data_IF_163133910144
#
_entry.id   IF_163133910144
#
_cell.length_a   1.000
_cell.length_b   1.000
_cell.length_c   1.000
_cell.angle_alpha   90.00
_cell.angle_beta   90.00
_cell.angle_gamma   90.00
#
_symmetry.space_group_name_H-M   'P 1'
#
loop_
_entity.id
_entity.type
_entity.pdbx_description
1 polymer ?
#
# COMPACT_ATOMS: atom_id res chain seq x y z
N UNK A 1 -19.37 -24.43 -51.16
CA UNK A 1 -17.81 -24.07 -51.71
C UNK A 1 -18.62 -22.54 -51.56
N UNK A 2 -18.76 -21.55 -50.68
CA UNK A 2 -16.97 -21.55 -50.07
C UNK A 2 -16.85 -20.54 -48.68
N UNK A 3 -16.62 -21.30 -47.40
CA UNK A 3 -16.50 -20.70 -46.52
C UNK A 3 -15.12 -19.58 -46.45
N UNK A 4 -15.18 -18.55 -45.56
CA UNK A 4 -14.13 -17.68 -45.28
C UNK A 4 -13.97 -18.00 -44.06
N UNK A 5 -12.14 -18.20 -43.98
CA UNK A 5 -11.33 -18.52 -43.08
C UNK A 5 -11.01 -17.51 -41.91
N UNK A 6 -10.86 -17.71 -40.21
CA UNK A 6 -11.22 -16.43 -39.69
C UNK A 6 -9.93 -16.64 -38.88
N UNK A 7 -8.89 -15.72 -39.55
CA UNK A 7 -7.18 -15.43 -38.85
C UNK A 7 -6.78 -14.22 -39.66
N UNK A 8 -7.13 -13.20 -38.45
CA UNK A 8 -6.22 -12.37 -38.20
C UNK A 8 -6.36 -11.54 -36.87
N UNK A 9 -5.77 -12.10 -35.96
CA UNK A 9 -4.97 -11.57 -34.81
C UNK A 9 -4.33 -10.12 -35.17
N UNK A 10 -4.44 -9.29 -34.96
CA UNK A 10 -3.27 -8.26 -34.51
C UNK A 10 -3.42 -7.14 -33.00
N UNK A 11 -2.53 -6.87 -32.10
CA UNK A 11 -2.38 -6.37 -31.19
C UNK A 11 -2.21 -6.36 -29.49
N UNK A 12 -0.99 -6.68 -29.86
CA UNK A 12 -0.33 -6.81 -28.81
C UNK A 12 -0.29 -4.97 -28.45
N UNK A 13 -0.51 -4.27 -27.86
CA UNK A 13 -0.92 -2.77 -27.86
C UNK A 13 0.11 -2.83 -26.56
N UNK A 14 1.30 -2.47 -27.09
CA UNK A 14 2.45 -1.95 -26.27
C UNK A 14 2.06 -0.61 -25.35
N UNK A 15 2.07 -0.87 -23.92
CA UNK A 15 2.27 0.54 -23.11
C UNK A 15 3.27 0.88 -23.09
N UNK A 16 3.66 1.73 -24.58
CA UNK A 16 4.80 2.52 -24.48
C UNK A 16 4.26 3.90 -24.12
N UNK A 17 3.78 4.61 -23.60
CA UNK A 17 3.34 5.84 -23.44
C UNK A 17 2.70 6.11 -21.86
N UNK A 18 3.35 5.97 -21.02
CA UNK A 18 2.70 6.42 -19.68
C UNK A 18 3.90 6.31 -18.34
N UNK A 19 5.40 7.43 -18.83
CA UNK A 19 6.24 7.73 -18.14
C UNK A 19 6.85 8.95 -18.38
N UNK A 20 6.60 10.00 -18.14
CA UNK A 20 7.99 10.79 -18.19
C UNK A 20 8.75 10.85 -17.05
N UNK A 21 10.26 10.52 -16.84
CA UNK A 21 10.89 9.82 -16.39
C UNK A 21 10.30 11.44 -15.29
N UNK A 22 10.46 11.41 -13.89
CA UNK A 22 10.37 12.82 -12.92
C UNK A 22 11.73 12.73 -12.92
N UNK A 23 12.62 14.03 -13.13
CA UNK A 23 13.63 14.68 -12.71
C UNK A 23 14.21 14.88 -11.56
N UNK A 24 14.63 13.13 -11.51
CA UNK A 24 15.31 13.20 -9.89
C UNK A 24 16.55 12.59 -10.12
N UNK A 25 17.66 12.69 -9.48
CA UNK A 25 18.83 12.21 -10.21
C UNK A 25 18.99 10.79 -9.38
N UNK A 26 18.20 10.01 -9.74
CA UNK A 26 17.74 8.69 -8.69
C UNK A 26 18.33 7.33 -10.00
N UNK A 27 19.46 7.37 -9.83
CA UNK A 27 20.41 5.95 -10.72
C UNK A 27 20.18 4.83 -9.56
N UNK A 28 19.35 4.01 -9.83
CA UNK A 28 19.55 2.83 -9.29
C UNK A 28 20.90 2.61 -9.12
N UNK A 29 21.40 1.94 -7.97
CA UNK A 29 22.81 1.25 -8.27
C UNK A 29 23.09 -0.42 -9.25
N UNK A 30 24.19 -0.09 -9.67
CA UNK A 30 24.25 -1.24 -11.21
C UNK A 30 23.53 -2.08 -11.03
N UNK A 31 23.84 -2.68 -9.77
CA UNK A 31 23.62 -4.47 -9.26
C UNK A 31 22.42 -4.71 -9.36
N UNK A 32 21.94 -3.02 -8.52
CA UNK A 32 20.11 -3.50 -8.29
C UNK A 32 19.67 -3.26 -9.79
N UNK A 33 19.58 -2.54 -10.64
CA UNK A 33 19.27 -2.73 -12.12
C UNK A 33 19.70 -3.90 -12.71
N UNK A 34 20.17 -4.85 -12.99
CA UNK A 34 20.63 -6.23 -13.41
C UNK A 34 20.10 -7.27 -12.69
N UNK A 35 19.83 -7.31 -11.34
CA UNK A 35 18.51 -8.15 -10.48
C UNK A 35 17.06 -7.76 -11.27
N UNK A 36 16.46 -6.57 -11.26
CA UNK A 36 15.46 -6.13 -11.82
C UNK A 36 15.03 -6.83 -13.26
N UNK A 37 16.17 -6.35 -13.98
CA UNK A 37 16.00 -6.95 -15.71
C UNK A 37 15.61 -7.88 -15.43
N UNK A 38 16.11 -9.11 -14.58
CA UNK A 38 15.60 -10.59 -14.40
C UNK A 38 14.24 -10.74 -13.65
N UNK A 39 13.81 -9.70 -12.92
CA UNK A 39 12.47 -9.88 -12.50
C UNK A 39 11.38 -9.53 -13.67
N UNK A 40 11.53 -8.34 -14.59
CA UNK A 40 10.82 -7.61 -15.63
C UNK A 40 10.97 -8.89 -16.70
N UNK A 41 11.80 -9.94 -17.05
CA UNK A 41 11.97 -10.70 -17.97
C UNK A 41 11.56 -12.22 -17.40
N UNK A 42 11.22 -12.01 -16.15
CA UNK A 42 10.90 -13.74 -15.63
C UNK A 42 11.87 -14.38 -15.66
N UNK A 43 12.78 -13.96 -15.51
CA UNK A 43 14.08 -14.96 -15.44
C UNK A 43 14.64 -15.36 -13.91
N UNK A 44 13.77 -14.88 -13.11
CA UNK A 44 14.57 -15.32 -11.50
C UNK A 44 13.58 -16.87 -11.49
N UNK A 45 14.25 -17.96 -10.31
CA UNK A 45 13.85 -18.94 -9.90
C UNK A 45 13.00 -18.96 -8.83
N UNK A 46 11.80 -19.98 -8.75
CA UNK A 46 10.90 -19.06 -7.60
C UNK A 46 11.69 -19.35 -6.17
N UNK A 47 12.29 -19.47 -5.79
CA UNK A 47 13.10 -19.53 -4.46
C UNK A 47 14.02 -18.25 -4.62
N UNK A 48 14.44 -17.79 -5.56
CA UNK A 48 14.84 -16.49 -5.57
C UNK A 48 14.19 -15.11 -5.21
N UNK A 49 12.62 -15.32 -5.57
CA UNK A 49 11.01 -14.51 -5.25
C UNK A 49 10.81 -14.51 -4.27
N UNK A 50 10.81 -13.67 -3.01
CA UNK A 50 10.41 -13.83 -1.55
C UNK A 50 9.62 -13.05 -1.40
N UNK A 51 8.98 -12.32 0.11
CA UNK A 51 8.05 -11.57 0.52
C UNK A 51 9.73 -10.14 0.53
N UNK A 52 10.84 -10.37 0.74
CA UNK A 52 11.70 -8.87 0.50
C UNK A 52 12.05 -8.76 -1.07
N UNK A 53 12.38 -9.29 -1.91
CA UNK A 53 12.40 -9.25 -3.43
C UNK A 53 10.67 -8.69 -3.39
N UNK A 54 9.86 -8.88 -3.32
CA UNK A 54 8.40 -8.29 -3.58
C UNK A 54 8.81 -6.48 -3.24
N UNK A 55 9.15 -6.27 -1.94
CA UNK A 55 9.40 -4.58 -1.27
C UNK A 55 10.35 -4.33 -1.84
N UNK A 56 11.56 -4.98 -2.55
CA UNK A 56 12.94 -4.41 -3.25
C UNK A 56 12.35 -4.05 -4.40
N UNK A 57 11.22 -4.73 -5.58
CA UNK A 57 10.91 -4.18 -6.49
C UNK A 57 10.13 -2.85 -6.80
N UNK A 58 9.10 -2.93 -5.45
CA UNK A 58 8.15 -2.07 -5.07
C UNK A 58 9.22 -0.66 -4.63
N UNK A 59 10.53 -0.47 -3.75
CA UNK A 59 11.17 0.61 -3.55
C UNK A 59 12.44 0.77 -4.90
N UNK A 60 12.59 -0.14 -6.04
CA UNK A 60 12.97 0.13 -6.63
C UNK A 60 12.07 0.79 -8.18
N UNK A 61 11.19 0.66 -8.02
CA UNK A 61 10.04 1.01 -9.08
C UNK A 61 9.81 2.89 -8.68
N UNK A 62 9.79 2.83 -7.40
CA UNK A 62 9.32 4.15 -6.22
C UNK A 62 10.49 4.89 -6.31
N UNK A 63 11.75 4.47 -6.49
CA UNK A 63 12.81 5.10 -6.91
C UNK A 63 12.67 5.98 -8.41
N UNK A 64 12.24 5.05 -8.79
CA UNK A 64 12.03 6.08 -10.81
C UNK A 64 11.03 6.36 -11.42
N UNK A 65 9.74 6.16 -10.40
CA UNK A 65 8.29 6.21 -10.70
C UNK A 65 8.00 6.91 -9.89
N UNK A 66 6.56 7.56 -10.28
CA UNK A 66 5.74 8.38 -9.25
C UNK A 66 4.86 6.79 -8.74
N UNK A 67 4.57 7.17 -7.66
CA UNK A 67 3.29 5.94 -6.65
C UNK A 67 2.74 5.06 -7.58
N UNK A 68 1.56 6.18 -8.48
CA UNK A 68 0.82 4.88 -9.26
C UNK A 68 1.19 4.32 -10.27
N UNK A 69 2.55 4.92 -11.02
CA UNK A 69 3.01 4.17 -12.21
C UNK A 69 3.72 2.94 -11.78
N UNK A 70 4.22 3.17 -10.49
CA UNK A 70 5.55 2.20 -9.73
C UNK A 70 3.90 0.98 -9.24
N UNK A 71 3.67 1.38 -9.19
CA UNK A 71 2.19 0.28 -8.87
C UNK A 71 1.88 -0.63 -9.62
N UNK A 72 1.44 0.35 -10.73
CA UNK A 72 0.82 -0.36 -12.17
C UNK A 72 2.36 -1.51 -12.86
N UNK A 73 3.09 -0.94 -13.09
CA UNK A 73 4.00 -1.95 -13.09
C UNK A 73 4.51 -3.15 -11.98
N UNK A 74 4.75 -3.28 -10.57
CA UNK A 74 4.96 -3.21 -10.01
C UNK A 74 3.73 -5.06 -9.99
N UNK A 75 2.17 -4.24 -10.27
CA UNK A 75 1.36 -5.34 -10.41
C UNK A 75 1.54 -6.77 -11.62
N UNK A 76 1.89 -5.53 -13.05
CA UNK A 76 1.61 -5.91 -14.27
C UNK A 76 3.52 -6.93 -14.02
N UNK A 77 4.07 -6.86 -13.31
CA UNK A 77 5.45 -7.61 -13.48
C UNK A 77 5.34 -8.86 -12.21
N UNK A 78 4.69 -8.63 -11.11
CA UNK A 78 3.96 -9.67 -10.47
C UNK A 78 3.12 -10.70 -11.11
N UNK A 79 2.53 -10.73 -11.44
CA UNK A 79 1.53 -11.42 -12.23
C UNK A 79 2.31 -11.82 -13.64
N UNK A 80 3.02 -11.15 -13.98
CA UNK A 80 3.82 -11.95 -15.00
C UNK A 80 4.72 -13.14 -14.31
N UNK A 81 4.93 -12.71 -13.18
CA UNK A 81 6.69 -14.03 -13.24
C UNK A 81 5.39 -15.03 -12.26
N UNK A 82 4.48 -14.56 -11.38
CA UNK A 82 3.39 -15.72 -10.87
C UNK A 82 3.26 -16.96 -11.69
N UNK A 83 2.84 -16.06 -13.30
CA UNK A 83 2.18 -17.18 -14.07
C UNK A 83 3.13 -18.00 -14.71
N UNK A 84 4.54 -17.24 -14.69
CA UNK A 84 5.66 -18.38 -15.09
C UNK A 84 6.45 -19.16 -14.18
N UNK A 85 6.05 -18.97 -12.91
CA UNK A 85 6.28 -19.82 -11.84
C UNK A 85 5.48 -21.06 -12.22
N UNK A 86 4.38 -20.71 -12.10
CA UNK A 86 2.95 -21.95 -12.89
C UNK A 86 1.98 -21.87 -11.53
N UNK A 87 2.24 -20.59 -10.51
CA UNK A 87 1.37 -20.14 -9.49
C UNK A 87 0.99 -18.90 -9.30
N UNK A 88 0.01 -18.48 -10.46
CA UNK A 88 -0.38 -17.49 -10.91
C UNK A 88 -1.57 -17.05 -9.46
N UNK A 89 -2.46 -18.22 -8.68
CA UNK A 89 -2.97 -18.37 -7.44
C UNK A 89 -2.18 -17.30 -6.62
N UNK A 90 -0.84 -17.36 -6.21
CA UNK A 90 -0.37 -16.75 -5.43
C UNK A 90 -0.10 -15.03 -5.23
N UNK A 91 -0.81 -14.67 -6.72
CA UNK A 91 -0.84 -13.39 -6.67
C UNK A 91 -1.61 -12.59 -5.70
N UNK A 92 -1.89 -11.36 -4.82
CA UNK A 92 -2.64 -10.68 -3.99
C UNK A 92 -2.75 -9.33 -4.13
N UNK A 93 -3.74 -8.72 -4.59
CA UNK A 93 -3.68 -7.38 -4.69
C UNK A 93 -3.76 -6.21 -4.00
N UNK A 94 -4.23 -6.82 -2.72
CA UNK A 94 -4.17 -5.66 -1.51
C UNK A 94 -3.39 -5.84 -0.82
N UNK A 95 -2.35 -6.92 -0.48
CA UNK A 95 -0.70 -7.43 -0.04
C UNK A 95 0.19 -6.06 -1.02
N UNK A 96 0.14 -6.43 -2.61
CA UNK A 96 0.34 -5.79 -3.18
C UNK A 96 0.45 -4.15 -2.75
N UNK A 97 -0.61 -3.33 -3.02
CA UNK A 97 -1.01 -2.27 -2.78
C UNK A 97 -0.24 -1.80 -1.66
N UNK A 98 -0.69 -2.38 -0.48
CA UNK A 98 -0.40 -1.92 1.15
C UNK A 98 1.13 -2.00 1.30
N UNK A 99 2.17 -2.54 0.65
CA UNK A 99 3.47 -2.85 -0.05
C UNK A 99 3.91 -1.19 -0.63
N UNK A 100 3.48 -1.39 -1.26
CA UNK A 100 3.90 0.26 -2.52
C UNK A 100 3.34 1.60 -1.44
N UNK A 101 2.36 1.51 -1.06
CA UNK A 101 1.76 2.56 0.32
C UNK A 101 3.30 2.66 1.39
N UNK A 102 3.16 1.71 1.98
CA UNK A 102 4.06 1.70 3.08
C UNK A 102 5.29 2.06 2.74
N UNK A 103 5.96 1.20 1.59
CA UNK A 103 7.49 1.76 1.02
C UNK A 103 7.54 3.17 0.89
N UNK A 104 6.68 4.02 -0.08
CA UNK A 104 6.50 5.16 -0.37
C UNK A 104 6.39 6.01 0.60
N UNK A 105 5.97 5.95 2.16
CA UNK A 105 5.71 6.28 3.26
C UNK A 105 7.21 6.57 4.06
N UNK A 106 7.40 5.69 4.20
CA UNK A 106 8.91 5.30 4.36
C UNK A 106 9.65 6.06 3.68
N UNK A 107 10.07 6.11 2.65
CA UNK A 107 10.71 6.79 1.66
C UNK A 107 10.41 8.67 1.67
N UNK A 108 9.26 8.72 2.56
CA UNK A 108 9.04 10.63 2.39
C UNK A 108 9.49 10.77 4.11
N UNK A 109 9.29 9.62 5.02
CA UNK A 109 9.21 9.78 6.02
C UNK A 109 11.28 10.27 6.61
N UNK A 110 11.64 9.29 5.88
CA UNK A 110 13.74 8.85 5.80
C UNK A 110 14.04 9.51 4.27
N UNK A 111 14.27 10.82 3.97
CA UNK A 111 14.88 10.90 2.30
C UNK A 111 16.62 10.24 2.48
N UNK A 112 17.10 9.98 3.42
CA UNK A 112 18.16 10.09 3.35
C UNK A 112 18.85 8.57 3.27
N UNK A 113 17.34 7.08 2.96
CA UNK A 113 18.19 6.28 2.38
C UNK A 113 18.28 6.09 1.04
N UNK A 114 19.80 6.22 0.41
CA UNK A 114 20.15 6.07 -0.68
C UNK A 114 20.51 4.64 -1.53
N UNK A 115 20.31 3.84 -0.61
CA UNK A 115 20.33 2.44 -0.78
C UNK A 115 19.15 1.16 -0.39
N UNK A 116 19.04 0.02 -1.22
CA UNK A 116 18.19 -1.02 -1.12
C UNK A 116 18.55 -1.60 0.56
N UNK A 117 19.87 -1.50 0.84
CA UNK A 117 20.64 -2.40 1.82
C UNK A 117 20.28 -0.88 3.28
N UNK A 118 20.44 0.44 2.81
CA UNK A 118 20.11 0.70 3.95
C UNK A 118 18.46 1.21 4.15
N UNK A 119 17.59 1.55 3.36
CA UNK A 119 16.13 1.28 3.41
C UNK A 119 15.69 -0.20 3.95
N UNK A 120 15.74 -1.44 3.82
CA UNK A 120 15.88 -2.73 4.43
C UNK A 120 16.40 -2.25 6.06
N UNK A 121 17.44 -1.88 6.48
CA UNK A 121 18.24 -2.32 7.56
C UNK A 121 16.77 -1.19 8.09
N UNK A 122 16.98 0.18 7.76
CA UNK A 122 16.10 1.20 8.49
C UNK A 122 14.65 0.71 9.10
N UNK A 123 14.05 -0.47 8.33
CA UNK A 123 12.65 -0.99 7.95
C UNK A 123 11.93 -2.01 8.24
N UNK A 124 12.78 -2.70 9.19
CA UNK A 124 12.95 -4.26 9.55
C UNK A 124 11.63 -5.20 9.76
N UNK A 125 10.36 -3.74 10.07
CA UNK A 125 9.01 -4.13 10.38
C UNK A 125 8.27 -4.57 9.25
N UNK A 126 8.98 -4.17 7.65
CA UNK A 126 8.34 -4.17 6.52
C UNK A 126 8.25 -6.12 6.40
N UNK A 127 9.51 -6.43 6.64
CA UNK A 127 10.02 -7.77 6.54
C UNK A 127 9.08 -9.03 7.57
N UNK A 128 9.07 -8.48 8.54
CA UNK A 128 8.38 -9.20 10.04
C UNK A 128 7.34 -9.82 9.56
N UNK A 129 7.74 -11.59 9.70
CA UNK A 129 6.85 -12.52 10.10
C UNK A 129 7.25 -13.70 11.08
N UNK A 130 5.76 -13.74 12.34
CA UNK A 130 5.05 -13.37 12.67
C UNK A 130 4.81 -11.63 12.71
N UNK A 131 3.84 -10.91 13.12
CA UNK A 131 3.96 -9.80 13.37
C UNK A 131 3.79 -8.84 12.72
N UNK A 132 3.56 -9.03 11.09
CA UNK A 132 3.64 -8.48 9.91
C UNK A 132 2.32 -6.78 10.33
N UNK A 133 3.11 -5.69 9.04
CA UNK A 133 1.82 -4.65 9.52
C UNK A 133 0.96 -4.75 8.62
N UNK A 134 0.57 -5.97 8.22
CA UNK A 134 -0.62 -6.57 7.18
C UNK A 134 -1.52 -6.87 8.85
N UNK A 135 -1.34 -7.32 10.10
CA UNK A 135 -1.83 -7.93 11.11
C UNK A 135 -2.38 -7.06 11.67
N UNK A 136 -1.77 -5.34 11.63
CA UNK A 136 -2.42 -4.68 12.57
C UNK A 136 -3.24 -3.92 11.72
N UNK A 137 -3.65 -3.45 10.75
CA UNK A 137 -4.44 -2.87 9.72
C UNK A 137 -5.84 -4.36 8.93
N UNK A 138 -5.45 -5.44 9.21
CA UNK A 138 -6.30 -6.54 8.64
C UNK A 138 -6.50 -7.73 9.19
N UNK A 139 -8.24 -8.00 9.53
CA UNK A 139 -8.14 -9.82 9.95
C UNK A 139 -7.46 -10.52 9.09
N UNK A 140 -7.38 -11.67 8.96
CA UNK A 140 -6.98 -12.97 8.69
C UNK A 140 -7.48 -13.09 7.58
N UNK A 141 -9.25 -13.28 8.39
CA UNK A 141 -10.84 -13.31 6.92
C UNK A 141 -10.90 -12.74 5.94
N UNK A 142 -10.24 -11.42 6.49
CA UNK A 142 -9.97 -10.19 5.12
C UNK A 142 -9.46 -10.05 4.28
N UNK A 143 -8.27 -10.61 4.41
CA UNK A 143 -6.95 -11.17 3.52
C UNK A 143 -7.31 -12.18 2.63
N UNK A 144 -7.88 -12.85 3.95
CA UNK A 144 -7.70 -14.61 3.27
C UNK A 144 -9.36 -14.74 2.33
N UNK A 145 -10.02 -13.31 1.83
CA UNK A 145 -11.28 -13.29 1.29
C UNK A 145 -10.52 -13.15 -0.26
N UNK A 146 -11.77 -13.86 -1.25
CA UNK A 146 -11.48 -14.00 -2.55
C UNK A 146 -11.42 -12.13 -3.48
N UNK A 147 -12.31 -11.68 -2.76
CA UNK A 147 -12.09 -10.45 -2.58
C UNK A 147 -10.86 -9.08 -2.62
N UNK A 148 -9.80 -9.29 -1.68
CA UNK A 148 -8.59 -8.88 -1.07
C UNK A 148 -7.40 -9.18 -2.37
N UNK A 149 -7.88 -10.64 -2.74
CA UNK A 149 -7.05 -11.11 -3.51
C UNK A 149 -6.98 -10.55 -5.20
N UNK A 150 -8.45 -10.21 -5.28
CA UNK A 150 -8.77 -9.88 -6.92
C UNK A 150 -8.65 -7.87 -6.86
N UNK A 151 -9.09 -7.43 -5.70
CA UNK A 151 -8.72 -6.04 -6.10
C UNK A 151 -8.61 -5.68 -4.61
N UNK A 152 -8.05 -3.96 -4.54
CA UNK A 152 -7.24 -3.50 -3.18
C UNK A 152 -9.01 -3.07 -2.41
N UNK A 153 -8.55 -3.80 -1.00
CA UNK A 153 -9.91 -3.60 0.13
C UNK A 153 -9.25 -2.67 1.34
N UNK A 154 -9.97 -1.67 1.56
CA UNK A 154 -9.57 -1.40 2.89
C UNK A 154 -9.46 -1.96 4.13
N UNK A 155 -7.96 -1.72 5.19
CA UNK A 155 -8.16 -1.81 6.45
C UNK A 155 -9.44 -2.36 7.33
N UNK A 156 -9.87 -3.56 7.60
CA UNK A 156 -10.98 -3.60 8.41
C UNK A 156 -10.36 -3.93 10.12
N UNK A 157 -9.70 -3.57 10.67
CA UNK A 157 -8.88 -2.82 11.53
C UNK A 157 -8.24 -1.57 12.03
N UNK A 158 -9.70 -1.11 11.49
CA UNK A 158 -10.00 0.38 12.08
C UNK A 158 -9.00 0.39 13.59
N UNK A 159 -8.10 0.85 14.25
CA UNK A 159 -8.23 1.29 15.65
C UNK A 159 -9.10 1.24 16.23
N UNK A 160 -9.00 0.22 17.08
CA UNK A 160 -10.07 0.48 18.75
C UNK A 160 -9.93 1.69 19.11
N UNK A 161 -10.30 3.09 18.25
CA UNK A 161 -10.38 3.97 19.11
C UNK A 161 -12.29 3.34 19.43
N UNK A 162 -12.13 3.16 20.83
CA UNK A 162 -13.18 3.00 21.54
C UNK A 162 -14.59 4.20 21.41
N UNK A 163 -15.04 2.97 20.44
CA UNK A 163 -16.90 3.91 20.54
C UNK A 163 -17.39 3.11 21.97
N UNK A 164 -16.90 3.79 22.73
CA UNK A 164 -17.74 4.55 24.09
C UNK A 164 -17.87 5.59 23.87
N UNK A 165 -19.20 5.64 23.20
CA UNK A 165 -20.13 7.47 23.03
C UNK A 165 -20.08 7.67 24.61
N UNK A 166 -20.13 8.68 25.16
CA UNK A 166 -20.56 9.15 26.05
C UNK A 166 -21.57 8.53 26.79
N UNK A 167 -22.10 7.45 27.56
CA UNK A 167 -22.69 6.87 28.30
C UNK A 167 -23.65 8.45 28.84
N UNK A 168 -24.48 8.46 28.20
CA UNK A 168 -25.92 9.55 28.66
C UNK A 168 -26.20 9.03 30.01
N UNK A 169 -25.30 9.60 31.20
CA UNK A 169 -25.98 9.28 32.54
C UNK A 169 -27.41 9.66 32.95
N UNK A 170 -28.36 8.79 32.86
CA UNK A 170 -29.72 9.09 33.62
C UNK A 170 -29.21 9.28 34.60
N UNK A 171 -29.30 10.68 34.76
CA UNK A 171 -28.81 11.40 35.96
C UNK A 171 -30.58 11.98 36.52
N UNK A 172 -31.09 10.49 36.91
CA UNK A 172 -31.83 11.14 37.87
C UNK A 172 -32.80 12.20 38.29
N UNK A 173 -33.45 13.10 37.69
CA UNK A 173 -33.73 14.39 38.17
C UNK A 173 -34.15 14.13 39.83
N UNK A 174 -33.62 14.96 40.85
CA UNK A 174 -34.75 15.51 41.80
C UNK A 174 -35.43 16.59 41.56
N UNK A 175 -37.16 16.84 42.09
CA UNK A 175 -38.05 17.57 42.20
C UNK A 175 -37.59 18.39 43.19
N UNK A 176 -37.36 20.36 42.57
CA UNK A 176 -38.06 21.12 43.49
C UNK A 176 -36.66 21.74 44.28
N UNK A 177 -36.93 22.64 45.01
CA UNK A 177 -37.01 23.91 44.20
C UNK A 177 -36.59 25.18 43.95
N UNK A 178 -37.03 26.45 43.22
CA UNK A 178 -36.78 27.40 43.04
C UNK A 178 -35.94 28.45 44.40
N UNK A 179 -34.87 28.59 44.27
CA UNK A 179 -34.52 30.50 44.39
C UNK A 179 -33.08 30.92 44.19
N UNK A 180 -33.46 32.41 43.48
CA UNK A 180 -32.25 33.22 43.59
C UNK A 180 -31.31 33.60 42.89
N UNK A 181 -30.76 34.43 42.13
CA UNK A 181 -29.52 34.66 41.96
C UNK A 181 -29.81 36.06 42.01
N UNK A 182 -29.28 37.04 43.04
CA UNK A 182 -29.04 38.11 43.16
C UNK A 182 -27.48 38.66 42.49
N UNK A 183 -27.64 39.40 42.02
CA UNK A 183 -26.61 40.40 41.47
C UNK A 183 -25.16 39.79 41.22
N UNK A 184 -24.67 40.63 40.50
CA UNK A 184 -23.53 41.31 40.35
C UNK A 184 -22.10 40.76 40.11
N UNK A 185 -21.24 41.21 39.21
CA UNK A 185 -21.23 42.26 38.10
C UNK A 185 -19.92 42.47 37.18
N UNK A 186 -19.51 43.46 36.49
CA UNK A 186 -18.46 43.99 35.70
C UNK A 186 -17.95 43.20 34.49
N UNK A 187 -17.64 43.96 33.51
CA UNK A 187 -17.64 45.54 33.43
C UNK A 187 -17.29 45.69 31.92
N UNK A 188 -18.26 46.83 31.87
CA UNK A 188 -17.85 47.83 29.82
C UNK A 188 -16.82 48.41 30.67
N UNK A 189 -15.84 48.75 29.64
CA UNK A 189 -14.68 49.80 29.40
C UNK A 189 -15.46 50.67 28.84
N UNK A 190 -14.73 51.27 28.60
CA UNK A 190 -14.42 52.80 27.81
C UNK A 190 -15.44 54.14 28.17
N UNK A 191 -14.73 55.31 27.79
CA UNK A 191 -13.79 55.55 26.60
C UNK A 191 -12.45 55.48 26.97
#
# INVERSE_FOLDING_TARGET
MTTPDPAASPGATTAKHLASPAAADSTVPSGDAGWLARFEDCELAPHEFGHREHVKVAWLYLCQYEPPVALGQLIVGLKRLAAAFGAAGKYHETITWAYVCWVHERMQRSPGARSWLAFERDNPDLFAWPGSLLSRGYTDEQLASPLARRCFVWPDRAGTADSRGPEESVAERPRGPALASQLASRRRAGP
#
